data_IF_499107934044
#
_entry.id   IF_499107934044
#
_cell.length_a   1.000
_cell.length_b   1.000
_cell.length_c   1.000
_cell.angle_alpha   90.00
_cell.angle_beta   90.00
_cell.angle_gamma   90.00
#
_symmetry.space_group_name_H-M   'P 1'
#
loop_
_entity.id
_entity.type
_entity.pdbx_description
1 polymer ?
#
# COMPACT_ATOMS: atom_id res chain seq x y z
N UNK A 1 -6.64 -20.60 -1.02
CA UNK A 1 -6.24 -19.28 -0.77
C UNK A 1 -6.28 -18.22 -2.03
N UNK A 2 -7.28 -16.91 -1.97
CA UNK A 2 -7.43 -16.18 -3.47
C UNK A 2 -5.73 -15.54 -3.04
N UNK A 3 -5.42 -14.87 -4.58
CA UNK A 3 -3.93 -14.17 -4.34
C UNK A 3 -4.86 -12.71 -3.84
N UNK A 4 -3.70 -11.71 -2.86
CA UNK A 4 -4.05 -10.86 -2.28
C UNK A 4 -3.09 -10.00 -2.79
N UNK A 5 -3.74 -8.74 -3.63
CA UNK A 5 -2.19 -7.74 -4.14
C UNK A 5 -2.32 -6.42 -3.29
N UNK A 6 -1.69 -6.48 -2.86
CA UNK A 6 -1.39 -5.19 -2.38
C UNK A 6 -0.14 -3.75 -3.69
N UNK A 7 -0.86 -2.64 -3.40
CA UNK A 7 0.01 -1.68 -3.84
C UNK A 7 0.38 -1.08 -3.25
N UNK A 8 1.23 -0.48 -3.28
CA UNK A 8 2.07 0.93 -2.22
C UNK A 8 2.13 1.88 -2.85
N UNK A 9 0.93 3.32 -3.03
CA UNK A 9 1.15 4.72 -3.84
C UNK A 9 2.28 5.36 -3.33
N UNK A 10 3.43 6.17 -3.44
CA UNK A 10 4.39 7.22 -3.26
C UNK A 10 4.43 8.16 -4.33
N UNK A 11 4.81 9.64 -4.07
CA UNK A 11 4.96 10.48 -5.29
C UNK A 11 6.28 10.04 -5.36
N UNK A 12 7.04 11.04 -6.66
CA UNK A 12 8.30 11.22 -6.77
C UNK A 12 9.50 12.17 -6.09
N UNK A 13 8.51 12.78 -5.93
CA UNK A 13 9.40 13.95 -4.69
C UNK A 13 7.59 14.52 -3.65
N UNK A 14 8.23 12.98 -2.37
CA UNK A 14 7.37 13.21 -1.24
C UNK A 14 8.47 14.11 -0.39
N UNK A 15 7.63 15.02 0.65
CA UNK A 15 8.04 15.52 1.81
C UNK A 15 8.82 14.45 2.89
N UNK A 16 9.90 15.00 4.22
CA UNK A 16 10.29 14.08 4.36
C UNK A 16 9.56 13.68 5.70
N UNK A 17 8.34 13.62 5.85
CA UNK A 17 6.97 12.53 6.49
C UNK A 17 6.85 11.38 5.90
N UNK A 18 6.09 11.46 5.05
CA UNK A 18 5.54 11.11 3.60
C UNK A 18 6.67 9.86 3.40
N UNK A 19 8.42 10.06 3.20
CA UNK A 19 9.11 9.12 3.27
C UNK A 19 9.37 7.94 4.26
N UNK A 20 9.40 8.72 5.29
CA UNK A 20 9.68 8.24 6.85
C UNK A 20 8.69 6.90 6.46
N UNK A 21 7.28 7.68 6.21
CA UNK A 21 6.05 6.65 6.51
C UNK A 21 6.03 5.54 5.33
N UNK A 22 6.62 5.60 3.72
CA UNK A 22 6.59 5.09 3.03
C UNK A 22 7.87 3.86 3.74
N UNK A 23 9.00 4.30 3.86
CA UNK A 23 9.84 3.21 4.87
C UNK A 23 9.42 2.39 5.12
N UNK A 24 8.42 3.04 6.78
CA UNK A 24 7.97 2.37 7.16
C UNK A 24 6.94 1.12 6.87
N UNK A 25 6.27 1.25 5.88
CA UNK A 25 5.40 0.91 5.04
C UNK A 25 6.14 -0.27 4.69
N UNK A 26 6.96 -0.04 3.55
CA UNK A 26 7.47 -1.06 2.79
C UNK A 26 8.40 -2.33 3.32
N UNK A 27 8.96 -2.22 4.09
CA UNK A 27 9.98 -2.72 5.72
C UNK A 27 8.49 -3.78 5.92
N UNK A 28 7.19 -3.18 6.55
CA UNK A 28 6.34 -4.47 7.44
C UNK A 28 5.89 -5.00 5.88
N UNK A 29 5.58 -4.90 4.96
CA UNK A 29 4.89 -5.01 3.47
C UNK A 29 6.09 -6.15 2.88
N UNK A 30 7.32 -6.42 3.11
CA UNK A 30 8.54 -7.04 2.88
C UNK A 30 8.25 -8.17 3.53
N UNK A 31 8.22 -8.10 4.94
CA UNK A 31 8.03 -9.19 6.00
C UNK A 31 6.48 -9.77 5.68
N UNK A 32 5.26 -9.33 5.23
CA UNK A 32 4.36 -9.96 5.15
C UNK A 32 4.60 -11.00 4.24
N UNK A 33 5.43 -10.28 2.98
CA UNK A 33 5.56 -11.08 1.42
C UNK A 33 5.79 -12.62 1.68
N UNK A 34 6.93 -12.73 2.64
CA UNK A 34 7.83 -13.50 3.43
C UNK A 34 7.20 -14.72 4.22
N UNK A 35 5.83 -14.78 4.55
CA UNK A 35 5.00 -15.14 5.73
C UNK A 35 4.15 -16.06 4.41
N UNK A 36 3.30 -14.83 3.78
CA UNK A 36 2.40 -15.19 3.36
C UNK A 36 2.58 -15.60 1.18
N UNK A 37 3.06 -16.57 0.71
CA UNK A 37 2.94 -17.00 -0.34
C UNK A 37 1.99 -16.55 -1.23
N UNK A 38 1.05 -16.11 -0.91
CA UNK A 38 -0.71 -15.57 -1.96
C UNK A 38 -0.64 -14.49 -1.99
N UNK A 39 0.63 -13.08 -0.83
CA UNK A 39 0.75 -11.95 -1.76
C UNK A 39 1.52 -11.17 -2.85
N UNK A 40 1.03 -10.64 -3.60
CA UNK A 40 1.84 -9.81 -4.72
C UNK A 40 1.63 -8.17 -4.20
N UNK A 41 3.21 -7.90 -3.87
CA UNK A 41 3.53 -6.31 -3.83
C UNK A 41 3.77 -5.55 -4.94
N UNK A 42 2.76 -4.39 -5.10
CA UNK A 42 3.45 -3.33 -6.66
C UNK A 42 3.77 -2.27 -5.65
N UNK A 43 4.79 -1.39 -6.29
CA UNK A 43 5.22 -0.05 -5.99
C UNK A 43 4.86 0.74 -6.70
N UNK A 44 3.77 1.75 -7.01
CA UNK A 44 3.95 3.01 -7.67
C UNK A 44 3.98 4.26 -6.97
N UNK A 45 5.17 4.55 -8.04
CA UNK A 45 5.45 6.01 -7.80
C UNK A 45 5.07 7.20 -9.18
N UNK A 46 4.27 8.08 -8.47
CA UNK A 46 3.52 9.10 -9.10
C UNK A 46 4.39 10.36 -9.14
N UNK A 47 4.53 10.95 -10.85
CA UNK A 47 5.40 11.95 -10.94
C UNK A 47 4.79 12.78 -10.63
N UNK A 48 3.51 12.98 -10.20
CA UNK A 48 3.05 14.62 -9.83
C UNK A 48 1.70 13.79 -9.13
N UNK A 49 0.89 14.74 -8.34
CA UNK A 49 -0.33 14.37 -7.45
C UNK A 49 -1.50 14.13 -8.78
N UNK A 50 -1.30 15.06 -9.43
CA UNK A 50 -2.34 15.11 -10.90
C UNK A 50 -2.52 13.62 -11.28
N UNK A 51 -1.58 12.40 -11.28
CA UNK A 51 -1.81 11.46 -12.08
C UNK A 51 -2.47 10.57 -10.50
N UNK A 52 -2.60 10.29 -9.19
CA UNK A 52 -3.18 10.05 -8.47
C UNK A 52 -4.79 9.55 -9.04
N UNK A 53 -5.36 10.36 -10.12
CA UNK A 53 -6.76 9.43 -10.65
C UNK A 53 -6.74 8.93 -11.75
N UNK A 54 -5.22 8.17 -12.20
CA UNK A 54 -4.87 7.21 -12.72
C UNK A 54 -4.78 5.87 -12.40
N UNK A 55 -4.86 6.19 -10.59
CA UNK A 55 -4.62 4.87 -9.79
C UNK A 55 -5.78 4.59 -9.38
N UNK A 56 -6.02 3.34 -10.15
CA UNK A 56 -7.54 2.66 -9.57
C UNK A 56 -7.83 2.58 -8.00
N UNK A 57 -8.82 2.93 -8.03
CA UNK A 57 -9.49 2.29 -6.58
C UNK A 57 -8.74 3.70 -5.62
N UNK A 58 -7.77 4.65 -5.97
CA UNK A 58 -7.59 6.06 -4.83
C UNK A 58 -8.56 6.95 -4.79
N UNK A 59 -9.06 6.37 -3.66
CA UNK A 59 -10.24 7.86 -3.15
C UNK A 59 -9.92 9.08 -2.98
N UNK A 60 -8.94 8.98 -2.33
CA UNK A 60 -8.15 10.14 -1.73
C UNK A 60 -6.91 10.33 -2.32
N UNK A 61 -6.42 11.51 -2.18
CA UNK A 61 -4.77 11.95 -3.00
C UNK A 61 -3.73 12.55 -1.71
N UNK A 62 -4.01 11.19 -0.92
CA UNK A 62 -2.77 11.30 0.04
C UNK A 62 -1.94 10.47 0.39
N UNK A 63 -0.70 10.81 0.30
CA UNK A 63 0.55 9.57 0.10
C UNK A 63 1.45 9.41 1.45
N UNK A 64 1.85 8.48 1.50
CA UNK A 64 1.74 7.17 0.94
C UNK A 64 0.43 6.67 0.88
N UNK A 65 -0.09 6.05 -0.14
CA UNK A 65 -1.39 5.30 -0.14
C UNK A 65 -1.36 3.76 -0.24
N UNK A 66 -2.01 2.79 0.46
CA UNK A 66 -2.16 1.26 0.19
C UNK A 66 -3.34 1.02 -0.10
N UNK A 67 -3.31 -0.06 -1.51
CA UNK A 67 -4.18 -0.24 -1.94
C UNK A 67 -4.75 -1.63 -1.42
N UNK A 68 -5.28 -2.36 -1.10
CA UNK A 68 -5.33 -4.03 -1.22
C UNK A 68 -6.44 -4.64 -2.06
N UNK A 69 -6.75 -5.17 -2.95
CA UNK A 69 -7.33 -5.97 -4.37
C UNK A 69 -7.66 -4.61 -4.82
N UNK A 70 -7.36 -3.32 -5.07
CA UNK A 70 -7.64 -2.54 -5.67
C UNK A 70 -8.85 -1.61 -4.57
N UNK A 71 -8.76 -1.46 -3.54
CA UNK A 71 -9.66 -0.70 -2.58
C UNK A 71 -8.30 0.01 -1.50
N UNK A 72 -8.44 1.18 -1.59
CA UNK A 72 -7.95 1.87 -0.79
C UNK A 72 -8.02 1.64 0.74
N UNK A 73 -7.10 1.37 1.22
CA UNK A 73 -7.31 1.17 3.08
C UNK A 73 -6.56 1.98 4.21
N UNK A 74 -5.05 2.75 2.99
CA UNK A 74 -4.90 3.97 4.64
C UNK A 74 -4.21 4.86 3.23
N UNK A 75 -4.35 5.85 3.79
CA UNK A 75 -3.58 7.67 2.89
C UNK A 75 -2.56 8.32 4.36
N UNK A 76 -1.34 8.47 3.98
CA UNK A 76 -0.55 9.27 4.79
C UNK A 76 -0.69 8.49 6.14
N UNK A 77 -0.64 7.24 6.66
CA UNK A 77 -0.60 6.63 8.08
C UNK A 77 0.09 5.56 7.71
N UNK A 78 0.54 5.19 8.97
CA UNK A 78 1.08 4.08 8.83
C UNK A 78 0.23 3.00 9.17
N UNK A 79 0.20 1.36 8.12
CA UNK A 79 -0.31 0.21 8.47
C UNK A 79 0.25 -1.00 9.52
N UNK A 80 -0.48 -1.08 10.51
CA UNK A 80 0.51 -1.61 11.56
C UNK A 80 0.36 -3.58 10.87
N UNK A 81 1.26 -4.23 11.46
CA UNK A 81 1.72 -5.90 10.55
C UNK A 81 0.09 -6.16 11.10
N UNK A 82 -0.43 -6.19 12.25
CA UNK A 82 -2.02 -6.72 12.67
C UNK A 82 -2.83 -6.80 11.60
N UNK A 83 -3.07 -5.14 11.37
CA UNK A 83 -4.14 -4.59 10.74
C UNK A 83 -3.59 -5.25 8.99
N UNK A 84 -2.70 -5.62 8.52
CA UNK A 84 -2.43 -6.29 7.24
C UNK A 84 -2.78 -7.61 7.24
N UNK A 85 -2.70 -8.30 8.10
CA UNK A 85 -2.41 -9.62 8.30
C UNK A 85 -4.22 -10.05 8.60
N UNK A 86 -4.91 -9.22 9.47
CA UNK A 86 -6.55 -9.09 9.19
C UNK A 86 -7.14 -9.03 8.17
N UNK A 87 -6.52 -8.44 7.23
CA UNK A 87 -6.95 -7.87 5.80
C UNK A 87 -6.67 -8.74 4.76
N UNK A 88 -5.57 -9.16 4.67
CA UNK A 88 -4.99 -10.73 4.23
C UNK A 88 -5.86 -11.85 4.65
N UNK A 89 -5.79 -12.04 5.79
CA UNK A 89 -7.05 -12.98 5.96
C UNK A 89 -8.39 -13.15 5.79
N UNK A 90 -8.98 -11.84 5.52
CA UNK A 90 -10.54 -11.67 5.05
C UNK A 90 -10.60 -11.76 3.94
N UNK A 91 -9.22 -11.45 3.04
CA UNK A 91 -9.31 -11.29 1.06
C UNK A 91 -8.78 -12.52 0.83
N UNK A 92 -8.47 -13.14 1.49
CA UNK A 92 -7.61 -14.30 1.06
C UNK A 92 -8.22 -15.92 1.09
N UNK A 93 -9.40 -15.50 1.65
CA UNK A 93 -10.29 -16.71 1.74
C UNK A 93 -10.80 -17.68 0.72
#
# INVERSE_FOLDING_TARGET
MKKVKITLVSLKDPCTACNIIFGLIKETLEKIQKEYSNVEIDFVELEHIKNASEVEGLEVEKFPAVLVNGEQITAGSLLTKQQLVSIIEMEGV
#
